data_IF_250857977351
#
_entry.id   IF_250857977351
#
_cell.length_a   1.000
_cell.length_b   1.000
_cell.length_c   1.000
_cell.angle_alpha   90.00
_cell.angle_beta   90.00
_cell.angle_gamma   90.00
#
_symmetry.space_group_name_H-M   'P 1'
#
loop_
_entity.id
_entity.type
_entity.pdbx_description
1 polymer ?
#
# COMPACT_ATOMS: atom_id res chain seq x y z
N UNK A 1 2.70 31.16 -13.68
CA UNK A 1 0.96 31.12 -13.40
C UNK A 1 0.79 29.40 -13.28
N UNK A 2 1.08 29.08 -14.15
CA UNK A 2 0.72 27.50 -14.49
C UNK A 2 1.58 26.68 -13.16
N UNK A 3 2.29 26.77 -12.20
CA UNK A 3 1.69 25.71 -11.45
C UNK A 3 0.79 25.56 -10.44
N UNK A 4 0.64 26.44 -9.63
CA UNK A 4 -0.66 26.63 -9.17
C UNK A 4 -1.59 26.04 -9.82
N UNK A 5 -2.24 26.54 -10.95
CA UNK A 5 -3.22 25.64 -11.74
C UNK A 5 -2.73 24.20 -12.07
N UNK A 6 -2.20 24.21 -12.22
CA UNK A 6 -1.63 22.28 -12.18
C UNK A 6 -1.85 21.65 -10.87
N UNK A 7 -1.55 22.29 -9.84
CA UNK A 7 -1.38 21.79 -8.46
C UNK A 7 -3.60 21.78 -8.46
N UNK A 8 -4.48 22.70 -8.66
CA UNK A 8 -5.48 22.84 -8.50
C UNK A 8 -6.49 21.81 -9.51
N UNK A 9 -5.72 21.55 -10.56
CA UNK A 9 -6.01 20.52 -11.47
C UNK A 9 -6.02 19.15 -10.82
N UNK A 10 -5.09 18.92 -9.91
CA UNK A 10 -4.77 17.61 -9.77
C UNK A 10 -6.03 16.96 -8.97
N UNK A 11 -6.71 17.37 -7.98
CA UNK A 11 -7.78 16.75 -7.64
C UNK A 11 -8.69 15.99 -8.50
N UNK A 12 -8.96 16.81 -9.75
CA UNK A 12 -10.19 17.12 -10.58
C UNK A 12 -9.31 15.75 -11.50
N UNK A 13 -7.85 16.06 -12.00
CA UNK A 13 -7.60 14.75 -12.73
C UNK A 13 -7.56 13.23 -12.21
N UNK A 14 -7.17 13.29 -10.76
CA UNK A 14 -7.05 11.98 -9.89
C UNK A 14 -8.30 11.46 -9.73
N UNK A 15 -9.59 12.17 -9.24
CA UNK A 15 -10.57 11.73 -9.96
C UNK A 15 -11.13 11.12 -10.85
N UNK A 16 -10.70 11.68 -11.71
CA UNK A 16 -11.56 11.43 -13.31
C UNK A 16 -10.62 10.14 -13.74
N UNK A 17 -8.91 9.93 -13.02
CA UNK A 17 -8.45 9.14 -13.87
C UNK A 17 -8.63 7.69 -12.87
N UNK A 18 -8.25 7.83 -11.51
CA UNK A 18 -8.55 6.92 -10.73
C UNK A 18 -9.62 6.41 -9.76
N UNK A 19 -10.55 7.23 -9.60
CA UNK A 19 -11.40 6.43 -8.81
C UNK A 19 -12.15 5.78 -9.53
N UNK A 20 -12.45 5.76 -11.24
CA UNK A 20 -13.15 4.76 -11.68
C UNK A 20 -12.29 3.15 -11.31
N UNK A 21 -11.21 3.13 -10.76
CA UNK A 21 -10.61 1.90 -10.86
C UNK A 21 -10.38 1.40 -9.27
N UNK A 22 -11.56 1.77 -8.39
CA UNK A 22 -10.91 1.25 -7.09
C UNK A 22 -12.00 0.45 -6.89
N UNK A 23 -12.63 -0.33 -7.89
CA UNK A 23 -13.66 -1.07 -7.48
C UNK A 23 -12.83 -2.29 -7.75
N UNK A 24 -11.92 -2.58 -8.70
CA UNK A 24 -11.15 -3.33 -9.63
C UNK A 24 -9.62 -3.11 -8.21
N UNK A 25 -9.54 -2.19 -7.88
CA UNK A 25 -8.28 -2.74 -6.46
C UNK A 25 -8.67 -3.16 -5.13
N UNK A 26 -10.27 -2.66 -5.11
CA UNK A 26 -10.73 -3.30 -4.02
C UNK A 26 -10.83 -4.67 -3.99
N UNK A 27 -11.12 -5.22 -5.26
CA UNK A 27 -11.18 -6.74 -5.79
C UNK A 27 -9.88 -7.62 -5.16
N UNK A 28 -8.92 -6.59 -5.95
CA UNK A 28 -7.69 -7.30 -5.73
C UNK A 28 -6.72 -7.21 -4.88
N UNK A 29 -7.58 -5.94 -4.06
CA UNK A 29 -7.02 -6.35 -2.60
C UNK A 29 -7.33 -7.58 -1.71
N UNK A 30 -8.66 -7.84 -1.98
CA UNK A 30 -9.34 -9.18 -0.92
C UNK A 30 -8.22 -10.42 -1.68
N UNK A 31 -8.13 -10.43 -2.66
CA UNK A 31 -7.36 -11.42 -2.86
C UNK A 31 -5.98 -11.79 -2.25
N UNK A 32 -5.34 -10.36 -1.57
CA UNK A 32 -3.94 -10.48 -0.80
C UNK A 32 -4.46 -10.31 0.83
N UNK A 33 -5.70 -10.31 1.25
CA UNK A 33 -5.84 -9.99 2.61
C UNK A 33 -6.71 -10.57 3.16
N UNK A 34 -6.90 -10.71 4.28
CA UNK A 34 -8.41 -11.62 4.94
C UNK A 34 -9.30 -11.58 5.39
N UNK A 35 -9.55 -9.80 5.58
CA UNK A 35 -10.62 -9.39 6.07
C UNK A 35 -11.15 -8.41 5.08
N UNK A 36 -12.23 -8.30 4.80
CA UNK A 36 -13.00 -6.71 4.25
C UNK A 36 -12.27 -5.57 4.53
N UNK A 37 -11.78 -5.67 6.05
CA UNK A 37 -11.11 -4.01 7.03
C UNK A 37 -9.77 -4.01 6.13
N UNK A 38 -8.75 -5.19 6.07
CA UNK A 38 -7.69 -5.21 5.84
C UNK A 38 -7.63 -5.05 4.31
N UNK A 39 -8.47 -5.11 3.27
CA UNK A 39 -8.25 -4.81 1.97
C UNK A 39 -8.45 -3.36 1.90
N UNK A 40 -9.83 -3.29 2.42
CA UNK A 40 -9.96 -1.39 2.80
C UNK A 40 -8.79 -0.58 2.96
N UNK A 41 -7.80 -1.16 4.01
CA UNK A 41 -6.95 -0.49 4.47
C UNK A 41 -5.68 -0.44 3.02
N UNK A 42 -5.53 -1.46 2.66
CA UNK A 42 -5.06 -1.63 1.48
C UNK A 42 -5.29 -0.50 0.66
N UNK A 43 -6.33 -0.71 0.18
CA UNK A 43 -6.58 0.47 -0.91
C UNK A 43 -6.54 1.65 -0.19
N UNK A 44 -7.24 2.14 0.77
CA UNK A 44 -6.96 3.50 1.16
C UNK A 44 -4.87 4.10 1.42
N UNK A 45 -4.40 3.13 1.53
CA UNK A 45 -3.21 3.70 2.10
C UNK A 45 -2.47 3.53 0.54
N UNK A 46 -2.98 2.65 -0.39
CA UNK A 46 -2.67 2.85 -1.86
C UNK A 46 -3.16 3.98 -2.65
N UNK A 47 -4.55 4.43 -2.30
CA UNK A 47 -4.94 5.64 -3.24
C UNK A 47 -4.24 6.81 -2.64
N UNK A 48 -3.92 6.77 -1.48
CA UNK A 48 -3.06 8.26 -0.38
C UNK A 48 -1.30 8.03 -1.46
N UNK A 49 -0.81 6.83 -1.80
CA UNK A 49 0.33 6.85 -1.91
C UNK A 49 0.33 7.41 -3.25
N UNK A 50 -0.82 7.22 -4.12
CA UNK A 50 -1.20 7.72 -5.80
C UNK A 50 -1.43 8.78 -5.47
N UNK A 51 -2.27 9.27 -4.54
CA UNK A 51 -2.49 11.05 -5.29
C UNK A 51 -1.09 11.66 -4.41
N UNK A 52 -0.24 11.11 -3.68
CA UNK A 52 0.91 12.17 -3.16
C UNK A 52 2.09 12.26 -4.22
N UNK A 53 1.67 10.68 -5.35
CA UNK A 53 2.79 10.43 -6.43
C UNK A 53 2.31 11.11 -7.50
N UNK A 54 1.36 11.42 -7.80
CA UNK A 54 -0.05 11.49 -9.17
C UNK A 54 1.07 12.64 -9.92
N UNK A 55 1.49 13.25 -9.20
CA UNK A 55 2.30 14.56 -9.95
C UNK A 55 3.95 13.89 -11.18
N UNK A 56 3.74 12.86 -10.55
CA UNK A 56 4.86 12.18 -11.61
C UNK A 56 3.96 10.88 -12.45
N UNK A 57 3.17 10.70 -12.50
CA UNK A 57 2.71 9.94 -13.37
C UNK A 57 2.35 10.72 -14.41
N UNK A 58 3.23 10.41 -15.39
CA UNK A 58 2.88 10.83 -16.88
C UNK A 58 1.70 10.40 -17.77
N UNK A 59 0.95 11.51 -18.30
CA UNK A 59 -0.43 11.07 -19.29
C UNK A 59 0.45 10.55 -20.52
N UNK A 60 -0.97 9.77 -20.56
CA UNK A 60 -0.55 8.58 -21.72
C UNK A 60 0.01 7.08 -21.70
N UNK A 61 0.32 7.05 -19.98
CA UNK A 61 0.93 5.70 -19.48
C UNK A 61 -0.19 5.16 -18.63
N UNK A 62 -0.31 3.53 -18.33
CA UNK A 62 -1.25 2.87 -18.16
C UNK A 62 -1.77 3.29 -16.90
N UNK A 63 -2.71 3.69 -15.87
CA UNK A 63 -2.72 4.50 -14.64
C UNK A 63 -3.24 3.14 -14.26
N UNK A 64 -3.88 2.29 -14.60
CA UNK A 64 -4.53 1.27 -14.15
C UNK A 64 -3.20 -0.06 -13.81
N UNK A 65 -2.24 -0.04 -14.31
CA UNK A 65 -0.91 -1.03 -14.20
C UNK A 65 -0.18 -0.11 -13.35
N UNK A 66 -0.28 1.38 -13.11
CA UNK A 66 0.53 2.01 -12.30
C UNK A 66 -0.56 1.87 -10.92
N UNK A 67 -0.99 1.89 -10.62
CA UNK A 67 -1.77 1.80 -9.53
C UNK A 67 -2.28 0.43 -8.78
N UNK A 68 -1.85 -0.55 -9.68
CA UNK A 68 -1.84 -1.83 -9.04
C UNK A 68 -0.03 -1.70 -8.82
N UNK A 69 0.86 -1.38 -8.96
CA UNK A 69 2.28 -1.64 -8.81
C UNK A 69 2.24 -1.28 -7.50
N UNK A 70 1.55 0.45 -7.25
CA UNK A 70 1.33 0.88 -5.91
C UNK A 70 1.07 -0.08 -4.96
N UNK A 71 -0.19 -0.63 -4.86
CA UNK A 71 -0.74 -1.29 -3.85
C UNK A 71 -0.16 -2.64 -3.71
N UNK A 72 0.17 -3.07 -4.96
CA UNK A 72 1.59 -4.52 -4.41
C UNK A 72 2.38 -4.23 -4.01
N UNK A 73 3.34 -2.72 -4.04
CA UNK A 73 4.44 -2.15 -3.39
C UNK A 73 4.00 -2.29 -1.80
N UNK A 74 3.37 -1.66 -1.63
CA UNK A 74 2.36 -1.22 -0.61
C UNK A 74 1.68 -2.37 0.39
N UNK A 75 1.60 -4.01 -0.42
CA UNK A 75 1.12 -4.78 0.14
C UNK A 75 2.59 -5.11 0.84
N UNK A 76 3.60 -5.03 0.03
CA UNK A 76 4.77 -6.31 0.65
C UNK A 76 5.13 -5.23 1.36
N UNK A 77 5.10 -4.15 1.30
CA UNK A 77 5.93 -3.35 2.66
C UNK A 77 5.03 -3.28 4.10
N UNK A 78 3.60 -3.91 3.71
CA UNK A 78 2.80 -4.05 5.25
C UNK A 78 3.08 -5.10 5.43
N UNK A 79 3.56 -5.99 4.91
CA UNK A 79 4.02 -7.70 5.18
C UNK A 79 4.88 -7.88 5.78
N UNK A 80 5.93 -6.95 5.05
CA UNK A 80 7.43 -7.40 5.74
C UNK A 80 7.73 -6.38 7.43
N UNK A 81 6.47 -5.09 7.33
CA UNK A 81 6.56 -4.99 8.40
C UNK A 81 5.93 -5.54 9.80
N UNK A 82 4.87 -6.05 9.17
CA UNK A 82 4.23 -7.15 10.55
C UNK A 82 5.32 -8.23 10.53
N UNK A 83 6.36 -8.74 9.88
CA UNK A 83 6.97 -9.64 10.22
C UNK A 83 7.97 -9.60 11.25
N UNK A 84 8.18 -8.17 10.88
CA UNK A 84 9.53 -7.67 11.82
C UNK A 84 9.48 -7.05 13.05
N UNK A 85 7.83 -7.09 13.24
CA UNK A 85 7.11 -6.52 14.47
C UNK A 85 6.84 -8.01 15.20
N UNK A 86 6.93 -8.99 14.13
CA UNK A 86 6.81 -10.08 15.09
C UNK A 86 8.19 -11.08 15.71
N UNK A 87 9.36 -10.33 14.73
CA UNK A 87 10.37 -10.95 14.92
C UNK A 87 11.14 -10.18 15.86
N UNK A 88 10.89 -8.56 16.36
CA UNK A 88 10.73 -7.95 17.48
C UNK A 88 10.26 -8.42 18.75
N UNK A 89 9.19 -9.01 18.77
CA UNK A 89 8.48 -9.70 19.99
C UNK A 89 9.10 -11.01 20.49
N UNK A 90 9.56 -11.87 19.76
CA UNK A 90 10.21 -13.02 19.97
C UNK A 90 11.60 -12.77 20.26
N UNK A 91 11.94 -11.93 19.82
CA UNK A 91 13.71 -11.19 19.91
C UNK A 91 13.82 -10.69 21.68
N UNK A 92 12.33 -10.17 21.83
CA UNK A 92 12.30 -9.48 23.26
C UNK A 92 11.58 -10.63 24.23
N UNK A 93 11.55 -11.79 23.62
CA UNK A 93 11.16 -12.78 24.50
C UNK A 93 12.52 -13.86 24.82
N UNK A 94 13.53 -13.43 23.89
CA UNK A 94 14.22 -14.31 24.41
C UNK A 94 15.48 -13.47 25.32
N UNK A 95 15.08 -12.11 25.02
CA UNK A 95 16.19 -11.12 25.56
C UNK A 95 15.36 -11.25 27.55
N UNK A 96 14.01 -11.81 27.44
CA UNK A 96 13.51 -12.14 28.75
C UNK A 96 14.18 -13.46 29.37
N UNK A 97 15.07 -13.89 28.61
CA UNK A 97 15.68 -14.94 29.48
C UNK A 97 15.01 -16.37 28.89
N UNK A 98 14.17 -16.40 28.02
CA UNK A 98 13.06 -17.63 28.07
C UNK A 98 13.78 -18.37 26.69
N UNK A 99 13.89 -19.33 27.06
CA UNK A 99 14.04 -20.02 25.52
C UNK A 99 13.63 -20.04 24.34
N UNK A 100 14.19 -19.44 23.71
CA UNK A 100 13.26 -19.53 21.88
C UNK A 100 13.78 -20.55 21.08
N UNK A 101 13.60 -21.41 21.37
CA UNK A 101 14.41 -22.47 20.59
C UNK A 101 13.32 -23.18 19.28
N UNK A 102 11.87 -22.84 19.52
CA UNK A 102 11.00 -24.00 18.58
C UNK A 102 11.22 -23.00 17.51
N UNK A 103 11.75 -23.47 16.42
CA UNK A 103 11.92 -23.29 15.27
C UNK A 103 12.25 -22.08 14.58
N UNK A 104 13.39 -21.58 15.68
CA UNK A 104 13.40 -20.49 14.93
C UNK A 104 14.64 -20.70 14.00
N UNK A 105 13.95 -20.39 12.61
CA UNK A 105 15.07 -20.93 11.58
C UNK A 105 16.04 -20.35 11.61
N UNK A 106 16.52 -19.33 12.11
CA UNK A 106 17.35 -18.99 11.94
C UNK A 106 17.20 -18.13 10.31
#
# INVERSE_FOLDING_TARGET
>A
MSDWTADSDRPARFEHDVLPLVDQLYRAARRYTRTPADAEDLVQETMAKAYAGFHLFRAGTNVRAWLFRIMTNTWITSYRTAQRRVDEVLTADVADGRPNTAGHPS
#
